data_IF_894749296825
#
_entry.id   IF_894749296825
#
_cell.length_a   1.000
_cell.length_b   1.000
_cell.length_c   1.000
_cell.angle_alpha   90.00
_cell.angle_beta   90.00
_cell.angle_gamma   90.00
#
_symmetry.space_group_name_H-M   'P 1'
#
loop_
_entity.id
_entity.type
_entity.pdbx_description
1 polymer ?
#
# COMPACT_ATOMS: atom_id res chain seq x y z
N UNK A 1 10.66 9.65 11.37
CA UNK A 1 9.79 10.45 12.24
C UNK A 1 10.01 11.67 12.30
N UNK A 2 11.35 11.92 12.03
CA UNK A 2 11.61 13.28 12.29
C UNK A 2 11.02 14.10 11.18
N UNK A 3 11.33 13.68 9.93
CA UNK A 3 10.77 14.26 8.72
C UNK A 3 9.37 14.87 8.95
N UNK A 4 8.42 13.87 9.21
CA UNK A 4 7.07 14.51 9.15
C UNK A 4 6.51 14.97 10.09
N UNK A 5 7.31 14.92 11.46
CA UNK A 5 7.36 15.84 12.27
C UNK A 5 7.22 17.34 11.78
N UNK A 6 8.19 17.57 10.89
CA UNK A 6 8.85 18.72 10.56
C UNK A 6 7.33 19.12 9.58
N UNK A 7 7.17 18.63 8.20
CA UNK A 7 6.34 18.48 7.65
C UNK A 7 4.61 18.69 8.12
N UNK A 8 4.70 17.72 9.01
CA UNK A 8 3.03 18.43 10.30
C UNK A 8 3.30 20.26 10.94
N UNK A 9 4.44 20.31 11.48
CA UNK A 9 4.84 21.77 11.82
C UNK A 9 4.93 22.57 10.86
N UNK A 10 5.20 22.64 9.43
CA UNK A 10 5.14 23.61 8.43
C UNK A 10 3.79 23.43 7.79
N UNK A 11 2.90 22.89 7.67
CA UNK A 11 2.38 22.45 6.61
C UNK A 11 0.33 21.85 7.34
N UNK A 12 0.56 21.64 9.07
CA UNK A 12 -0.45 20.78 9.38
C UNK A 12 -0.48 19.31 8.86
N UNK A 13 -1.47 18.98 9.37
CA UNK A 13 -1.30 17.41 9.29
C UNK A 13 -1.63 16.96 7.59
N UNK A 14 -1.83 15.78 7.28
CA UNK A 14 -2.12 15.43 5.97
C UNK A 14 -3.38 15.06 5.65
N UNK A 15 -3.92 15.58 4.55
CA UNK A 15 -5.37 15.06 4.49
C UNK A 15 -5.48 13.68 3.91
N UNK A 16 -4.16 13.26 3.34
CA UNK A 16 -4.03 12.14 2.81
C UNK A 16 -2.52 11.65 2.70
N UNK A 17 -2.84 10.18 2.84
CA UNK A 17 -1.47 9.35 3.19
C UNK A 17 -1.20 8.54 2.40
N UNK A 18 -0.85 8.06 1.12
CA UNK A 18 -0.72 7.14 0.12
C UNK A 18 0.94 6.37 0.53
N UNK A 19 0.91 5.34 1.37
CA UNK A 19 1.98 4.50 1.39
C UNK A 19 2.05 3.44 0.61
N UNK A 20 3.12 3.60 -0.38
CA UNK A 20 3.14 3.53 -1.92
C UNK A 20 4.81 2.55 -1.98
N UNK A 21 5.56 2.01 -1.13
CA UNK A 21 6.50 1.49 -1.03
C UNK A 21 5.91 -0.01 -1.39
N UNK A 22 7.48 -0.43 -1.94
CA UNK A 22 7.42 -1.73 -2.29
C UNK A 22 9.02 -2.40 -2.55
N UNK A 23 8.84 -3.31 -2.45
CA UNK A 23 10.87 -4.18 -2.22
C UNK A 23 10.39 -4.86 -3.09
N UNK A 24 9.74 -5.18 -4.44
CA UNK A 24 10.27 -6.69 -4.55
C UNK A 24 11.60 -7.45 -4.77
N UNK A 25 11.17 -8.85 -4.13
CA UNK A 25 11.86 -9.70 -4.11
C UNK A 25 11.50 -11.23 -4.93
N UNK A 26 12.36 -11.81 -5.86
CA UNK A 26 11.78 -12.78 -6.76
C UNK A 26 13.00 -14.09 -7.00
N UNK A 27 13.25 -14.70 -5.99
CA UNK A 27 13.92 -15.77 -6.12
C UNK A 27 13.42 -16.98 -5.60
N UNK A 28 13.57 -18.67 -5.97
CA UNK A 28 13.93 -19.87 -5.07
C UNK A 28 13.87 -19.79 -3.65
N UNK A 29 12.75 -19.93 -2.45
CA UNK A 29 13.29 -20.17 -1.18
C UNK A 29 14.39 -20.26 -0.37
N UNK A 30 15.25 -21.26 -1.43
CA UNK A 30 16.24 -21.54 -0.80
C UNK A 30 17.69 -20.87 -1.05
N UNK A 31 17.00 -19.45 -2.10
CA UNK A 31 18.16 -18.90 -2.29
C UNK A 31 17.67 -17.35 -2.02
N UNK A 32 16.35 -17.50 -1.19
CA UNK A 32 16.09 -15.78 -0.68
C UNK A 32 16.34 -15.94 0.76
N UNK A 33 17.41 -15.19 1.03
CA UNK A 33 18.12 -14.62 1.93
C UNK A 33 17.32 -13.97 3.82
N UNK A 34 18.03 -14.28 4.75
CA UNK A 34 17.06 -13.28 5.60
C UNK A 34 17.50 -11.64 5.27
N UNK A 35 18.25 -11.56 4.72
CA UNK A 35 18.67 -9.98 4.43
C UNK A 35 17.66 -9.39 3.58
N UNK A 36 16.50 -10.80 2.44
CA UNK A 36 15.78 -10.16 1.80
C UNK A 36 14.40 -9.85 2.14
N UNK A 37 14.27 -11.04 3.16
CA UNK A 37 13.25 -10.64 4.23
C UNK A 37 13.46 -9.52 5.57
N UNK A 38 14.48 -8.87 5.36
CA UNK A 38 14.43 -7.61 6.08
C UNK A 38 14.45 -6.63 5.78
N UNK A 39 14.83 -6.64 5.02
CA UNK A 39 15.04 -5.52 3.33
C UNK A 39 13.16 -4.93 3.19
N UNK A 40 12.72 -6.08 2.58
CA UNK A 40 10.97 -6.49 2.89
C UNK A 40 10.31 -6.08 3.54
N UNK A 41 10.40 -6.25 4.70
CA UNK A 41 9.91 -6.21 5.73
C UNK A 41 10.07 -4.70 6.32
N UNK A 42 11.25 -4.30 6.51
CA UNK A 42 11.59 -2.89 6.41
C UNK A 42 11.04 -1.48 5.58
N UNK A 43 10.90 -1.75 4.38
CA UNK A 43 10.72 -0.97 2.90
C UNK A 43 9.38 -1.02 3.28
N UNK A 44 8.48 -2.04 3.70
CA UNK A 44 7.21 -2.38 3.56
C UNK A 44 6.72 -2.30 4.72
N UNK A 45 6.58 -3.16 5.43
CA UNK A 45 6.18 -2.71 6.54
C UNK A 45 6.60 -1.78 7.71
N UNK A 46 8.01 -1.71 8.52
CA UNK A 46 8.05 -0.54 9.06
C UNK A 46 7.95 0.30 8.87
N UNK A 47 8.30 0.70 7.54
CA UNK A 47 7.78 2.38 6.93
C UNK A 47 6.07 2.42 7.09
N UNK A 48 5.81 1.91 6.97
CA UNK A 48 3.97 2.00 7.19
C UNK A 48 3.76 2.13 8.43
N UNK A 49 4.40 1.40 9.41
CA UNK A 49 4.15 1.43 11.12
C UNK A 49 4.64 2.84 11.52
N UNK A 50 5.81 3.53 11.00
CA UNK A 50 6.59 4.70 10.84
C UNK A 50 5.50 6.11 10.76
N UNK A 51 4.70 5.64 9.60
CA UNK A 51 4.37 6.84 8.89
C UNK A 51 2.63 6.80 9.85
N UNK A 52 2.03 6.02 9.68
CA UNK A 52 1.24 5.71 10.74
C UNK A 52 1.06 6.40 11.59
N UNK A 53 2.10 5.72 12.55
CA UNK A 53 2.67 6.46 14.11
C UNK A 53 2.94 7.54 14.04
N UNK A 54 3.37 8.47 12.63
CA UNK A 54 3.33 10.19 12.73
C UNK A 54 2.31 11.02 12.19
N UNK A 55 0.89 10.15 11.55
CA UNK A 55 0.10 10.86 11.11
C UNK A 55 -1.56 10.33 11.35
N UNK A 56 -1.77 9.24 11.90
CA UNK A 56 -2.63 8.49 12.43
C UNK A 56 -3.84 10.04 13.71
N UNK A 57 -2.64 10.25 14.70
CA UNK A 57 -2.92 10.93 15.81
C UNK A 57 -3.16 12.23 15.01
N UNK A 58 -2.46 13.25 14.34
CA UNK A 58 -2.71 13.99 13.84
C UNK A 58 -3.85 14.66 12.96
N UNK A 59 -4.02 13.38 12.43
CA UNK A 59 -5.15 13.23 11.19
C UNK A 59 -6.19 13.50 11.91
N UNK A 60 -6.62 12.54 13.09
CA UNK A 60 -7.59 12.39 14.19
C UNK A 60 -8.54 13.60 14.76
N UNK A 61 -7.19 14.49 14.72
CA UNK A 61 -7.25 16.15 15.75
C UNK A 61 -7.71 16.64 14.81
N UNK A 62 -7.24 16.42 13.65
CA UNK A 62 -7.58 17.58 12.86
C UNK A 62 -9.14 17.47 11.88
N UNK A 63 -9.69 16.40 12.43
CA UNK A 63 -10.97 15.99 11.98
C UNK A 63 -11.31 15.11 10.52
N UNK A 64 -9.99 14.39 10.93
CA UNK A 64 -9.88 12.80 10.05
C UNK A 64 -9.42 13.53 8.91
N UNK A 65 -9.12 12.07 7.88
CA UNK A 65 -7.93 12.35 6.66
C UNK A 65 -8.53 10.54 5.86
N UNK A 66 -7.51 10.68 5.23
CA UNK A 66 -7.66 9.12 4.05
C UNK A 66 -6.17 8.55 4.15
N UNK A 67 -5.87 7.30 4.68
CA UNK A 67 -4.68 6.36 4.67
C UNK A 67 -4.72 5.01 3.86
N UNK A 68 -3.93 5.30 2.48
CA UNK A 68 -4.53 4.46 1.68
C UNK A 68 -2.77 3.55 1.78
N UNK A 69 -3.03 1.82 1.98
CA UNK A 69 -1.78 1.23 1.48
C UNK A 69 -1.80 0.79 0.56
N UNK A 70 -0.71 0.49 -0.43
CA UNK A 70 -0.42 -0.08 -1.62
C UNK A 70 0.03 -1.76 -1.52
N UNK A 71 -1.41 -2.60 -1.65
CA UNK A 71 -1.58 -4.62 -1.23
C UNK A 71 -0.64 -4.10 -2.49
N UNK A 72 -0.58 -5.38 -2.97
CA UNK A 72 -0.73 -6.45 -4.28
C UNK A 72 -1.58 -7.91 -4.39
N UNK A 73 -1.46 -8.56 -5.28
CA UNK A 73 -1.90 -9.83 -5.57
C UNK A 73 -1.60 -10.62 -4.02
N UNK A 74 -0.13 -10.57 -3.73
CA UNK A 74 0.96 -11.10 -2.93
C UNK A 74 0.33 -10.54 -1.25
N UNK A 75 -0.82 -9.71 -1.15
CA UNK A 75 -1.79 -9.76 -0.19
C UNK A 75 -2.49 -10.48 0.11
N UNK A 76 -3.06 -11.52 -0.42
CA UNK A 76 -4.05 -12.94 -0.73
C UNK A 76 -3.46 -13.64 -1.08
N UNK A 77 -2.94 -14.16 -1.41
CA UNK A 77 -2.12 -15.49 -2.15
C UNK A 77 -0.28 -15.17 -1.93
N UNK A 78 0.30 -16.15 -1.55
CA UNK A 78 1.72 -16.27 -2.12
C UNK A 78 2.11 -17.08 -3.25
N UNK A 79 3.19 -16.55 -4.10
CA UNK A 79 2.99 -16.93 -5.07
C UNK A 79 4.64 -18.09 -5.00
N UNK A 80 4.87 -18.40 -5.99
CA UNK A 80 6.15 -19.24 -5.74
C UNK A 80 7.47 -18.35 -6.15
N UNK A 81 8.67 -18.65 -5.58
CA UNK A 81 9.53 -17.34 -5.43
C UNK A 81 9.01 -16.20 -5.22
N UNK A 82 8.36 -15.53 -4.49
CA UNK A 82 7.58 -14.48 -3.58
C UNK A 82 7.51 -14.91 -2.16
N UNK A 83 8.91 -15.64 -1.37
CA UNK A 83 8.27 -15.85 -0.35
C UNK A 83 8.64 -14.41 0.63
N UNK A 84 9.66 -13.28 0.75
CA UNK A 84 10.06 -12.84 1.36
C UNK A 84 8.82 -10.87 0.71
N UNK A 85 8.48 -10.93 -0.39
CA UNK A 85 8.01 -10.38 -0.44
C UNK A 85 6.37 -10.60 0.24
N UNK A 86 5.76 -11.55 -0.25
CA UNK A 86 4.21 -11.91 0.15
C UNK A 86 4.15 -11.65 1.50
N UNK A 87 4.94 -12.50 2.04
CA UNK A 87 5.09 -12.40 3.88
C UNK A 87 4.79 -10.59 4.42
N UNK A 88 5.37 -9.92 3.63
CA UNK A 88 5.78 -8.58 3.68
C UNK A 88 4.53 -7.75 3.61
N UNK A 89 4.08 -8.27 2.75
CA UNK A 89 2.41 -7.83 1.88
C UNK A 89 1.38 -8.21 2.78
N UNK A 90 1.14 -9.39 3.55
CA UNK A 90 0.22 -10.04 3.97
C UNK A 90 0.19 -9.02 5.52
N UNK A 91 1.43 -8.84 6.13
CA UNK A 91 1.91 -8.37 7.19
C UNK A 91 1.32 -7.04 6.81
N UNK A 92 1.30 -6.30 5.79
CA UNK A 92 1.03 -4.91 5.45
C UNK A 92 -0.76 -4.61 5.50
N UNK A 93 -1.95 -5.76 5.28
CA UNK A 93 -2.69 -6.66 4.57
C UNK A 93 -3.11 -5.78 6.31
N UNK A 94 -2.59 -7.08 7.15
CA UNK A 94 -3.02 -7.31 8.85
C UNK A 94 -2.83 -5.93 9.73
N UNK A 95 -1.89 -4.79 9.07
CA UNK A 95 -1.58 -3.71 9.81
C UNK A 95 -2.81 -2.70 9.40
N UNK A 96 -3.04 -2.96 8.41
CA UNK A 96 -4.04 -2.16 7.88
C UNK A 96 -5.64 -2.14 8.28
N UNK A 97 -5.93 -3.72 8.65
CA UNK A 97 -7.08 -3.97 8.82
C UNK A 97 -6.67 -3.67 10.58
N UNK A 98 -6.39 -4.28 11.53
CA UNK A 98 -6.05 -3.10 12.82
C UNK A 98 -6.00 -2.05 12.59
N UNK A 99 -5.39 -0.95 12.25
CA UNK A 99 -5.30 0.70 12.04
C UNK A 99 -6.90 0.80 11.47
N UNK A 100 -7.77 0.11 10.42
CA UNK A 100 -9.12 0.70 10.05
C UNK A 100 -10.23 0.65 11.30
N UNK A 101 -10.12 -0.44 12.24
CA UNK A 101 -10.48 -0.66 12.98
C UNK A 101 -10.62 0.04 14.33
N UNK A 102 -9.55 0.88 14.40
CA UNK A 102 -8.49 1.87 15.51
C UNK A 102 -9.50 2.85 15.28
N UNK A 103 -8.70 3.35 13.89
CA UNK A 103 -9.00 4.81 13.74
C UNK A 103 -10.26 5.84 12.60
N UNK A 104 -10.78 4.42 11.59
CA UNK A 104 -12.48 4.46 11.34
C UNK A 104 -13.38 5.26 12.20
N UNK A 105 -13.54 4.88 13.76
CA UNK A 105 -14.68 5.26 14.47
C UNK A 105 -14.33 6.87 14.61
N UNK A 106 -12.64 7.37 14.70
CA UNK A 106 -12.40 8.36 14.97
C UNK A 106 -12.02 9.77 13.45
N UNK A 107 -12.37 9.04 12.52
CA UNK A 107 -12.63 10.19 11.77
C UNK A 107 -11.20 9.73 10.35
N UNK A 108 -10.84 8.77 10.49
CA UNK A 108 -9.21 7.87 9.26
C UNK A 108 -9.80 7.33 8.92
N UNK A 109 -10.05 7.28 7.14
CA UNK A 109 -10.44 6.84 6.41
C UNK A 109 -9.35 5.26 6.00
N UNK A 110 -9.43 4.01 6.19
CA UNK A 110 -8.28 2.96 5.75
C UNK A 110 -8.40 2.39 5.51
N UNK A 111 -7.48 2.74 4.33
CA UNK A 111 -8.32 1.37 2.65
C UNK A 111 -6.44 0.68 2.80
N UNK A 112 -6.33 -0.45 2.02
CA UNK A 112 -5.98 -1.27 1.71
C UNK A 112 -6.07 -1.91 -0.09
N UNK A 113 -5.21 -1.02 -0.88
CA UNK A 113 -5.57 -1.03 -2.79
C UNK A 113 -4.67 -1.96 -2.84
N UNK A 114 -5.55 -3.55 -3.18
CA UNK A 114 -5.12 -4.42 -3.82
C UNK A 114 -4.57 -4.02 -4.88
N UNK A 115 -3.18 -4.21 -5.71
CA UNK A 115 -3.14 -3.67 -6.91
C UNK A 115 -2.88 -5.06 -7.76
N UNK A 116 -4.24 -5.55 -8.10
CA UNK A 116 -3.70 -7.12 -8.51
C UNK A 116 -3.28 -7.17 -10.36
N UNK A 117 -1.75 -6.95 -10.40
CA UNK A 117 -1.08 -6.80 -11.63
C UNK A 117 -0.32 -6.16 -11.95
N UNK A 118 0.57 -5.95 -13.04
CA UNK A 118 1.53 -5.21 -13.10
C UNK A 118 1.19 -3.86 -13.59
N UNK A 119 1.97 -2.99 -13.07
CA UNK A 119 2.12 -1.91 -12.97
C UNK A 119 3.13 -1.12 -14.60
N UNK A 120 2.41 -0.61 -14.92
CA UNK A 120 2.95 0.10 -16.38
C UNK A 120 4.44 0.97 -16.38
N UNK A 121 5.62 0.78 -15.72
CA UNK A 121 6.53 1.55 -15.67
C UNK A 121 7.53 0.92 -16.57
N UNK A 122 8.65 1.99 -16.88
CA UNK A 122 9.98 1.60 -17.33
C UNK A 122 10.84 0.43 -16.86
N UNK A 123 10.85 -0.10 -15.37
CA UNK A 123 11.14 -0.75 -14.67
C UNK A 123 10.68 -1.79 -15.26
N UNK A 124 8.97 -2.14 -14.86
CA UNK A 124 7.98 -3.02 -15.04
C UNK A 124 8.85 -3.73 -16.85
N UNK A 125 8.50 -2.89 -17.64
CA UNK A 125 8.56 -3.13 -19.31
C UNK A 125 9.80 -3.66 -19.16
N UNK A 126 10.87 -3.64 -18.68
CA UNK A 126 12.31 -4.11 -18.59
C UNK A 126 11.87 -5.36 -18.04
N UNK A 127 11.51 -6.23 -16.62
CA UNK A 127 11.06 -6.91 -16.00
C UNK A 127 10.47 -7.78 -16.75
N UNK A 128 9.21 -7.85 -17.18
CA UNK A 128 7.93 -8.54 -17.58
C UNK A 128 8.17 -8.68 -18.73
N UNK A 129 8.06 -9.58 -19.90
CA UNK A 129 7.91 -9.89 -20.87
C UNK A 129 6.01 -9.74 -21.47
N UNK A 130 5.51 -8.60 -21.16
CA UNK A 130 4.28 -8.30 -20.80
C UNK A 130 3.74 -7.00 -22.04
N UNK A 131 2.61 -6.83 -22.84
CA UNK A 131 2.54 -6.01 -23.64
C UNK A 131 2.02 -5.13 -22.31
N UNK A 132 2.37 -3.57 -22.62
CA UNK A 132 2.08 -2.57 -21.97
C UNK A 132 0.64 -2.44 -21.94
N UNK A 133 -0.36 -2.34 -22.92
CA UNK A 133 -1.58 -1.96 -22.97
C UNK A 133 -2.68 -3.16 -22.07
N UNK A 134 -1.55 -4.09 -21.40
CA UNK A 134 -2.32 -5.27 -20.66
C UNK A 134 -1.81 -4.95 -18.64
N UNK A 135 -1.47 -3.71 -19.09
CA UNK A 135 -0.19 -3.00 -17.89
C UNK A 135 -1.43 -2.62 -16.99
N UNK A 136 -1.36 -2.40 -15.66
CA UNK A 136 -2.05 -1.64 -15.04
C UNK A 136 -1.80 0.54 -15.09
N UNK A 137 -2.19 1.27 -15.45
CA UNK A 137 -1.72 2.56 -15.85
C UNK A 137 -1.38 2.86 -14.69
N UNK A 138 -0.28 4.25 -14.04
CA UNK A 138 -0.49 4.78 -12.76
C UNK A 138 -1.80 5.96 -13.00
N UNK A 139 -1.70 6.13 -14.00
CA UNK A 139 -2.89 7.39 -13.86
C UNK A 139 -4.30 6.53 -13.27
N UNK A 140 -4.64 5.60 -13.89
CA UNK A 140 -5.87 4.92 -13.30
C UNK A 140 -5.55 4.95 -12.09
N UNK A 141 -4.93 3.79 -11.63
CA UNK A 141 -4.31 4.03 -10.07
C UNK A 141 -4.79 4.98 -9.23
N UNK A 142 -3.83 6.48 -9.69
CA UNK A 142 -4.12 7.44 -8.99
C UNK A 142 -5.44 8.08 -8.96
N UNK A 143 -6.24 8.19 -10.06
CA UNK A 143 -7.75 8.52 -10.29
C UNK A 143 -8.41 7.00 -8.74
N UNK A 144 -8.29 6.07 -9.19
CA UNK A 144 -8.75 5.09 -8.15
C UNK A 144 -8.58 5.43 -6.68
N UNK A 145 -7.68 6.10 -6.39
CA UNK A 145 -6.84 6.42 -4.97
C UNK A 145 -7.44 7.79 -4.52
N UNK A 146 -7.82 8.92 -5.92
CA UNK A 146 -8.55 9.90 -5.46
C UNK A 146 -10.18 9.59 -5.05
N UNK A 147 -10.52 8.96 -5.97
CA UNK A 147 -12.03 8.60 -5.23
C UNK A 147 -12.17 7.74 -4.35
N UNK A 148 -10.87 6.97 -3.37
CA UNK A 148 -11.32 6.75 -2.19
C UNK A 148 -10.94 7.62 -1.26
N UNK A 149 -9.98 8.38 -1.55
CA UNK A 149 -9.92 9.58 -0.33
C UNK A 149 -10.68 10.83 -0.27
N UNK A 150 -12.53 10.77 -1.44
CA UNK A 150 -13.41 11.64 -1.21
C UNK A 150 -14.85 10.45 -1.24
N UNK A 151 -14.48 9.23 -1.05
CA UNK A 151 -15.90 8.64 -0.11
C UNK A 151 -16.58 8.95 0.79
N UNK A 152 -17.52 9.46 0.81
CA UNK A 152 -18.59 9.80 2.31
C UNK A 152 -18.14 8.55 3.40
N UNK A 153 -18.31 9.09 4.00
CA UNK A 153 -17.92 7.98 5.56
C UNK A 153 -18.94 7.03 5.67
N UNK A 154 -19.81 7.14 5.50
CA UNK A 154 -21.47 5.99 5.29
C UNK A 154 -20.90 4.98 4.64
N UNK A 155 -19.97 5.09 3.40
CA UNK A 155 -19.57 4.11 2.45
C UNK A 155 -17.81 3.65 2.84
N UNK A 156 -17.14 4.45 3.25
CA UNK A 156 -15.76 3.85 3.19
C UNK A 156 -15.15 2.48 2.92
N UNK A 157 -15.03 2.74 1.85
CA UNK A 157 -14.38 1.16 0.91
C UNK A 157 -12.97 0.89 2.14
N UNK A 158 -12.83 -0.33 2.58
CA UNK A 158 -11.49 -0.53 3.42
C UNK A 158 -10.90 -1.54 2.68
N UNK A 159 -10.91 -2.61 1.81
CA UNK A 159 -10.14 -3.12 0.91
C UNK A 159 -10.98 -3.10 -0.66
N UNK A 160 -9.90 -2.59 -1.45
CA UNK A 160 -10.54 -2.38 -2.51
C UNK A 160 -9.65 -3.36 -3.75
N UNK A 161 -10.03 -4.20 -4.77
CA UNK A 161 -9.28 -4.87 -5.29
C UNK A 161 -9.26 -4.37 -7.31
N UNK A 162 -7.62 -3.73 -7.51
CA UNK A 162 -7.66 -3.47 -8.83
C UNK A 162 -6.99 -4.02 -9.66
N UNK A 163 -7.35 -4.54 -10.69
CA UNK A 163 -6.90 -5.39 -11.53
C UNK A 163 -6.90 -4.96 -13.48
N UNK A 164 -6.31 -5.01 -14.00
CA UNK A 164 -6.29 -4.86 -15.48
C UNK A 164 -7.92 -6.18 -16.01
N UNK A 165 -8.22 -5.51 -16.75
CA UNK A 165 -9.51 -6.59 -17.33
C UNK A 165 -9.46 -7.78 -17.69
N UNK A 166 -7.63 -7.54 -18.01
CA UNK A 166 -7.07 -8.93 -18.89
C UNK A 166 -6.95 -10.35 -17.89
N UNK A 167 -6.55 -9.27 -16.85
CA UNK A 167 -5.75 -10.34 -15.63
C UNK A 167 -6.25 -11.96 -15.58
N UNK A 168 -5.88 -12.93 -15.17
CA UNK A 168 -6.63 -14.28 -14.30
C UNK A 168 -7.16 -14.27 -12.92
N UNK A 169 -7.94 -14.90 -12.33
CA UNK A 169 -8.09 -14.89 -11.63
C UNK A 169 -7.42 -16.34 -10.42
#
# INVERSE_FOLDING_TARGET
TAVMGQVIAEYGPPKVVIHNTAELVIAPFAQTSLGDYHRAWTSMVQSAVLIAGSTMQPMVRAGGGTFIVSGATASLRGGAKFSAFASAKFALRGLTQSLAREFQPAGVHVCHAILDGIIDTARSRNLHNLDPAKMMKPEDIAEAYWQLAHQPQSTWTHELDLRPAFEGF
#
